data_IF_890546944113
#
_entry.id   IF_890546944113
#
_cell.length_a   1.000
_cell.length_b   1.000
_cell.length_c   1.000
_cell.angle_alpha   90.00
_cell.angle_beta   90.00
_cell.angle_gamma   90.00
#
_symmetry.space_group_name_H-M   'P 1'
#
loop_
_entity.id
_entity.type
_entity.pdbx_description
1 polymer ?
#
# COMPACT_ATOMS: atom_id res chain seq x y z
N UNK A 1 19.71 -6.96 -10.59
CA UNK A 1 19.42 -6.70 -10.02
C UNK A 1 18.20 -7.01 -10.75
N UNK A 2 17.38 -8.11 -10.27
CA UNK A 2 15.95 -8.56 -11.06
C UNK A 2 14.59 -7.74 -10.53
N UNK A 3 13.76 -7.10 -11.56
CA UNK A 3 12.45 -6.53 -11.22
C UNK A 3 11.54 -7.34 -10.03
N UNK A 4 11.34 -6.07 -8.72
CA UNK A 4 10.38 -6.81 -8.08
C UNK A 4 8.81 -7.19 -8.99
N UNK A 5 8.89 -8.05 -9.50
CA UNK A 5 7.24 -8.41 -10.21
C UNK A 5 6.37 -8.30 -8.74
N UNK A 6 5.47 -7.62 -9.09
CA UNK A 6 4.20 -7.19 -7.82
C UNK A 6 3.79 -8.74 -8.37
N UNK A 7 3.22 -9.47 -7.54
CA UNK A 7 2.67 -10.54 -7.28
C UNK A 7 1.19 -10.27 -6.70
N UNK A 8 0.14 -10.73 -7.67
CA UNK A 8 -1.43 -10.44 -7.42
C UNK A 8 -1.42 -10.67 -6.12
N UNK A 9 -2.13 -9.93 -5.26
CA UNK A 9 -2.39 -9.59 -3.77
C UNK A 9 -3.66 -10.14 -3.64
N UNK A 10 -3.21 -11.57 -3.48
CA UNK A 10 -3.95 -12.48 -2.87
C UNK A 10 -4.15 -12.71 -0.86
N UNK A 11 -5.14 -12.19 -0.79
CA UNK A 11 -5.09 -12.36 0.86
C UNK A 11 -4.40 -12.72 1.59
N UNK A 12 -3.48 -11.73 2.66
CA UNK A 12 -2.37 -12.48 3.06
C UNK A 12 -2.70 -14.14 3.39
N UNK A 13 -2.20 -14.66 2.51
CA UNK A 13 -1.91 -16.19 2.48
C UNK A 13 -1.40 -16.81 4.45
N UNK A 14 -2.00 -17.70 4.72
CA UNK A 14 -0.98 -18.30 5.98
C UNK A 14 0.04 -18.86 5.33
N UNK A 15 0.83 -18.84 3.96
CA UNK A 15 2.02 -18.48 3.73
C UNK A 15 3.21 -17.26 4.21
N UNK A 16 2.41 -16.04 4.39
CA UNK A 16 3.31 -15.11 4.75
C UNK A 16 3.61 -14.95 6.05
N UNK A 17 1.90 -14.90 6.72
CA UNK A 17 2.53 -15.16 8.29
C UNK A 17 3.49 -16.14 8.61
N UNK A 18 4.48 -16.68 7.87
CA UNK A 18 5.57 -17.46 8.42
C UNK A 18 7.24 -16.69 7.68
N UNK A 19 6.94 -15.57 7.02
CA UNK A 19 8.08 -14.30 6.67
C UNK A 19 8.71 -13.80 7.94
N UNK A 20 7.94 -13.74 9.57
CA UNK A 20 8.28 -13.31 10.40
C UNK A 20 8.92 -11.83 10.42
N UNK A 21 8.10 -11.13 9.39
CA UNK A 21 8.60 -9.49 9.63
C UNK A 21 6.78 -9.08 9.45
N UNK A 22 7.11 -7.74 9.97
CA UNK A 22 6.35 -7.13 10.31
C UNK A 22 5.56 -6.51 8.66
N UNK A 23 4.15 -6.15 8.62
CA UNK A 23 3.49 -5.90 7.37
C UNK A 23 2.20 -5.44 7.42
N UNK A 24 1.65 -4.20 6.55
CA UNK A 24 0.54 -3.82 6.34
C UNK A 24 0.22 -4.26 5.37
N UNK A 25 -1.46 -4.19 5.33
CA UNK A 25 -2.61 -4.19 4.65
C UNK A 25 -3.13 -3.02 3.64
N UNK A 26 -3.39 -2.99 2.89
CA UNK A 26 -3.85 -1.51 2.49
C UNK A 26 -5.28 -2.30 1.58
N UNK A 27 -6.31 -2.04 2.69
CA UNK A 27 -7.55 -2.58 1.59
C UNK A 27 -8.12 -0.65 1.19
N UNK A 28 -8.28 -0.90 -0.59
CA UNK A 28 -8.31 0.37 -1.27
C UNK A 28 -10.29 0.07 -1.56
N UNK A 29 -10.73 -0.67 -1.22
CA UNK A 29 -12.32 -0.68 -1.57
C UNK A 29 -12.68 0.33 -0.32
N UNK A 30 -12.18 0.10 1.14
CA UNK A 30 -12.52 0.65 2.42
C UNK A 30 -12.00 1.69 2.81
N UNK A 31 -10.99 2.48 1.96
CA UNK A 31 -9.10 3.15 2.11
C UNK A 31 -9.10 3.02 3.34
N UNK A 32 -8.46 1.66 3.61
CA UNK A 32 -7.96 1.72 4.82
C UNK A 32 -6.50 1.23 5.23
N UNK A 33 -5.52 1.68 5.69
CA UNK A 33 -4.74 0.99 5.87
C UNK A 33 -4.12 0.06 7.49
N UNK A 34 -3.63 -0.93 7.36
CA UNK A 34 -3.53 -1.71 8.87
C UNK A 34 -2.45 -2.32 8.76
N UNK A 35 -1.78 -2.33 10.41
CA UNK A 35 -0.82 -2.36 10.09
C UNK A 35 -0.48 -3.68 11.37
N UNK A 36 0.47 -4.77 11.21
CA UNK A 36 0.56 -5.66 11.88
C UNK A 36 2.30 -6.14 12.32
N UNK A 37 2.16 -6.46 13.65
CA UNK A 37 3.65 -7.17 13.74
C UNK A 37 3.67 -8.18 13.11
N UNK A 38 5.01 -8.76 13.14
CA UNK A 38 6.00 -9.90 12.34
C UNK A 38 5.50 -11.33 12.97
N UNK A 39 4.75 -11.21 14.66
CA UNK A 39 3.83 -12.18 15.04
C UNK A 39 2.25 -12.10 14.30
N UNK A 40 1.81 -11.65 13.05
CA UNK A 40 0.70 -10.80 12.88
C UNK A 40 -0.19 -10.89 13.74
N UNK A 41 0.53 -9.83 15.26
CA UNK A 41 -0.52 -9.34 15.75
C UNK A 41 -0.82 -7.79 15.02
N UNK A 42 -2.23 -7.85 15.38
CA UNK A 42 -2.50 -6.07 14.81
C UNK A 42 -2.05 -5.03 15.35
N UNK A 43 -1.69 -4.22 15.37
CA UNK A 43 -1.15 -2.83 15.57
C UNK A 43 -2.42 -1.87 16.02
N UNK A 44 -2.42 -1.32 14.42
CA UNK A 44 -3.42 -0.39 14.28
C UNK A 44 -4.45 -0.56 13.04
N UNK A 45 -4.58 0.28 13.07
CA UNK A 45 -5.59 1.27 11.87
C UNK A 45 -5.86 2.32 11.24
N UNK A 46 -5.88 2.94 10.35
CA UNK A 46 -6.27 4.21 9.59
C UNK A 46 -6.68 4.30 8.77
N UNK A 47 -7.72 5.93 8.78
CA UNK A 47 -8.02 5.92 7.25
C UNK A 47 -6.45 5.90 6.30
N UNK A 48 -6.74 6.04 4.86
CA UNK A 48 -5.84 6.38 3.78
C UNK A 48 -5.80 6.76 2.63
N UNK A 49 -5.68 7.84 2.23
CA UNK A 49 -5.34 8.59 0.87
C UNK A 49 -4.87 7.76 0.10
N UNK A 50 -5.50 7.31 -1.38
CA UNK A 50 -5.10 6.73 -2.38
C UNK A 50 -4.94 7.16 -3.23
N UNK A 51 -4.64 6.47 -4.77
CA UNK A 51 -4.42 6.66 -6.22
C UNK A 51 -5.46 7.60 -6.71
N UNK A 52 -5.90 8.65 -7.33
CA UNK A 52 -6.72 9.30 -7.73
C UNK A 52 -7.74 8.65 -8.27
N UNK A 53 -7.13 7.68 -9.31
CA UNK A 53 -7.65 6.60 -10.25
C UNK A 53 -7.83 5.55 -9.57
N UNK A 54 -8.83 4.44 -9.46
CA UNK A 54 -9.24 3.30 -8.86
C UNK A 54 -8.43 2.09 -10.28
N UNK A 55 -8.22 1.90 -9.50
CA UNK A 55 -7.34 0.35 -10.69
C UNK A 55 -6.49 -0.66 -9.89
N UNK A 56 -5.87 -1.92 -10.19
CA UNK A 56 -4.83 -2.93 -9.44
C UNK A 56 -4.10 -2.71 -10.12
N UNK A 57 -3.37 -2.37 -11.44
CA UNK A 57 -2.30 -2.67 -12.10
C UNK A 57 -1.54 -1.02 -12.16
N UNK A 58 -0.03 -1.14 -12.28
CA UNK A 58 0.51 0.67 -12.74
C UNK A 58 0.20 0.96 -13.96
N UNK A 59 -0.18 1.71 -14.68
CA UNK A 59 -0.52 2.11 -15.96
C UNK A 59 0.70 2.20 -16.21
N UNK A 60 1.49 1.31 -17.67
CA UNK A 60 2.99 0.55 -18.37
C UNK A 60 3.35 2.41 -18.49
N UNK A 61 2.17 3.60 -19.15
CA UNK A 61 2.49 4.93 -19.62
C UNK A 61 2.76 5.87 -18.20
N UNK A 62 2.48 5.61 -17.15
CA UNK A 62 3.58 6.08 -15.58
C UNK A 62 4.89 6.22 -15.52
N UNK A 63 5.40 4.70 -16.14
CA UNK A 63 6.87 4.03 -15.93
C UNK A 63 7.88 5.27 -16.76
N UNK A 64 8.85 5.96 -14.94
CA UNK A 64 9.47 6.70 -15.63
C UNK A 64 9.44 8.28 -16.07
N UNK A 65 8.13 8.51 -15.41
CA UNK A 65 7.33 9.99 -15.69
C UNK A 65 7.56 10.56 -14.06
N UNK A 66 8.05 11.80 -14.10
CA UNK A 66 8.35 12.64 -13.05
C UNK A 66 6.83 12.70 -12.10
N UNK A 67 6.67 12.78 -10.68
CA UNK A 67 5.31 12.78 -10.64
C UNK A 67 4.49 13.68 -11.15
N UNK A 68 4.84 14.89 -10.95
CA UNK A 68 4.24 16.22 -11.96
C UNK A 68 3.66 16.03 -13.24
N UNK A 69 4.17 14.74 -13.73
CA UNK A 69 3.73 14.83 -15.68
C UNK A 69 2.64 13.77 -15.20
N UNK A 70 1.86 13.17 -14.65
CA UNK A 70 1.24 11.72 -13.97
C UNK A 70 -0.22 12.24 -14.87
N UNK A 71 -0.69 11.70 -15.48
CA UNK A 71 -2.18 11.91 -16.01
C UNK A 71 -3.03 11.49 -14.92
N UNK A 72 -4.45 12.00 -14.88
CA UNK A 72 -4.78 11.18 -13.91
C UNK A 72 -5.61 10.10 -14.05
N UNK A 73 -5.42 9.68 -15.34
CA UNK A 73 -5.41 7.88 -15.36
C UNK A 73 -4.60 6.81 -14.95
N UNK A 74 -2.97 7.74 -14.85
CA UNK A 74 -1.78 7.15 -14.08
C UNK A 74 -1.75 7.05 -12.74
N UNK A 75 -2.57 7.92 -12.06
CA UNK A 75 -2.67 8.13 -10.63
C UNK A 75 -3.43 7.02 -9.73
N UNK A 76 -2.50 5.43 -10.32
CA UNK A 76 -3.07 4.33 -9.32
C UNK A 76 -2.08 4.09 -8.18
N UNK A 77 -2.94 3.85 -7.11
CA UNK A 77 -1.98 2.46 -5.90
C UNK A 77 -2.21 0.99 -6.42
N UNK A 78 -1.14 0.83 -7.00
CA UNK A 78 -0.94 -0.50 -8.08
C UNK A 78 -1.83 -1.75 -6.90
N UNK A 79 -2.13 -2.74 -6.92
CA UNK A 79 -2.62 -4.20 -5.56
C UNK A 79 -1.78 -4.99 -6.14
N UNK A 80 -1.00 -5.86 -5.06
CA UNK A 80 -0.04 -6.62 -5.18
C UNK A 80 0.72 -6.85 -3.71
N UNK A 81 1.68 -7.84 -3.56
CA UNK A 81 2.98 -7.71 -2.35
C UNK A 81 3.66 -7.09 -2.68
N UNK A 82 4.39 -6.07 -1.71
CA UNK A 82 5.33 -5.21 -2.09
C UNK A 82 6.60 -5.51 -0.88
N UNK A 83 7.78 -5.47 -0.95
CA UNK A 83 9.25 -5.52 -0.63
C UNK A 83 9.01 -4.19 0.03
N UNK A 84 8.88 -3.91 1.77
CA UNK A 84 8.70 -2.17 2.04
C UNK A 84 10.37 -1.99 2.55
N UNK A 85 10.91 -1.21 2.87
CA UNK A 85 12.19 -0.60 3.64
C UNK A 85 11.77 0.77 3.33
N UNK A 86 12.75 1.34 4.52
CA UNK A 86 12.39 2.64 5.37
C UNK A 86 13.44 3.36 4.53
N UNK A 87 12.78 4.24 4.54
CA UNK A 87 14.31 5.26 3.83
C UNK A 87 13.58 6.69 3.70
N UNK A 88 13.75 7.96 2.87
CA UNK A 88 14.09 9.39 2.90
C UNK A 88 13.58 9.78 1.69
N UNK A 89 12.30 10.81 1.96
CA UNK A 89 12.05 11.39 0.25
C UNK A 89 13.24 12.28 0.20
N UNK A 90 13.42 13.28 -1.00
CA UNK A 90 14.15 14.51 -1.16
C UNK A 90 14.02 15.31 -0.60
N UNK A 91 13.07 15.55 0.28
CA UNK A 91 12.95 16.73 1.58
C UNK A 91 13.75 16.32 2.62
N UNK A 92 14.14 15.03 2.93
CA UNK A 92 14.81 14.51 3.63
C UNK A 92 13.86 13.58 4.71
N UNK A 93 12.43 13.49 4.65
CA UNK A 93 11.79 12.93 5.55
C UNK A 93 11.70 11.48 5.33
N UNK A 94 11.02 11.07 6.73
CA UNK A 94 10.94 9.32 6.55
C UNK A 94 10.00 9.40 5.84
N UNK A 95 10.11 7.70 4.65
CA UNK A 95 8.79 6.84 4.37
C UNK A 95 8.84 5.35 4.16
N UNK A 96 8.48 5.22 3.83
CA UNK A 96 8.02 3.62 3.72
C UNK A 96 8.17 3.25 2.27
N UNK A 97 8.93 2.92 1.74
CA UNK A 97 9.03 2.73 -0.07
C UNK A 97 8.01 1.50 -0.06
N UNK A 98 6.92 1.05 -0.74
CA UNK A 98 7.08 -0.06 -1.22
C UNK A 98 6.92 -0.30 -2.67
N UNK A 99 7.73 0.33 -3.82
CA UNK A 99 8.14 0.81 -4.67
C UNK A 99 8.84 1.63 -5.00
N UNK A 100 10.08 1.46 -5.00
CA UNK A 100 11.08 2.81 -5.24
C UNK A 100 11.36 2.74 -6.51
N UNK A 101 11.12 1.81 -7.41
CA UNK A 101 11.43 2.49 -9.01
C UNK A 101 10.22 3.72 -9.56
N UNK A 102 8.84 3.16 -8.39
CA UNK A 102 7.69 3.81 -9.50
C UNK A 102 7.62 5.07 -8.48
N UNK A 103 8.12 5.41 -7.31
CA UNK A 103 8.03 6.39 -6.39
C UNK A 103 6.92 6.11 -5.49
N UNK A 104 6.90 4.54 -5.40
CA UNK A 104 5.51 5.24 -4.45
C UNK A 104 5.99 4.22 -2.79
N UNK A 105 5.44 5.51 -2.23
CA UNK A 105 5.74 5.38 -0.60
C UNK A 105 4.19 5.32 0.50
N UNK A 106 4.12 4.31 1.83
CA UNK A 106 3.39 4.83 2.73
C UNK A 106 4.18 6.27 3.76
N UNK A 107 3.59 7.36 3.58
CA UNK A 107 3.77 8.58 4.17
C UNK A 107 2.94 8.91 4.88
N UNK A 108 3.31 10.23 5.85
CA UNK A 108 2.15 10.70 6.49
C UNK A 108 1.39 12.01 5.71
N UNK A 109 0.10 12.48 5.98
CA UNK A 109 -0.12 13.75 5.40
C UNK A 109 1.01 15.03 5.66
N UNK A 110 1.35 15.76 4.72
CA UNK A 110 2.01 16.61 4.55
C UNK A 110 0.93 17.83 4.22
N UNK A 111 1.26 19.16 4.94
CA UNK A 111 0.77 20.49 4.23
C UNK A 111 1.15 20.32 2.83
N UNK A 112 -0.58 20.56 2.13
CA UNK A 112 -0.47 20.99 0.91
C UNK A 112 -1.59 22.05 0.23
N UNK A 113 -2.16 22.33 -0.43
CA UNK A 113 -2.98 23.56 -1.18
C UNK A 113 -4.04 23.17 -0.16
N UNK A 114 -4.65 24.17 0.58
CA UNK A 114 -6.08 23.72 0.73
C UNK A 114 -7.29 23.28 -0.05
N UNK A 115 -6.80 23.57 -1.40
CA UNK A 115 -7.76 23.48 -2.34
C UNK A 115 -7.92 22.04 -2.33
N UNK A 116 -7.25 21.10 -1.96
CA UNK A 116 -6.82 19.37 -2.21
C UNK A 116 -8.16 19.34 -0.87
N UNK A 117 -8.27 20.18 0.35
CA UNK A 117 -8.81 19.26 1.27
C UNK A 117 -8.38 18.19 2.11
N UNK A 118 -7.39 17.51 1.98
CA UNK A 118 -6.67 16.38 1.79
C UNK A 118 -7.20 15.91 3.60
N UNK A 119 -7.19 16.68 4.83
CA UNK A 119 -7.93 16.50 5.77
C UNK A 119 -8.85 15.79 6.20
N UNK A 120 -10.01 16.96 4.77
CA UNK A 120 -11.64 16.40 5.13
C UNK A 120 -11.94 15.39 4.74
N UNK A 121 -10.81 15.05 3.47
CA UNK A 121 -10.91 13.80 2.68
C UNK A 121 -10.31 12.16 3.39
N UNK A 122 -9.42 12.68 4.53
CA UNK A 122 -8.87 11.10 5.13
C UNK A 122 -10.09 11.03 6.35
N UNK A 123 -10.88 12.80 6.71
CA UNK A 123 -12.22 12.28 8.17
C UNK A 123 -13.11 11.89 7.62
N UNK A 124 -13.49 11.65 6.07
CA UNK A 124 -14.96 11.52 5.39
C UNK A 124 -15.23 10.13 5.66
N UNK A 125 -16.48 9.78 5.71
CA UNK A 125 -16.82 8.29 6.08
C UNK A 125 -16.76 7.89 4.70
N UNK A 126 -16.80 8.67 3.64
CA UNK A 126 -16.83 7.63 1.93
C UNK A 126 -15.52 7.79 1.32
N UNK A 127 -15.18 6.28 0.96
CA UNK A 127 -14.13 6.04 0.44
C UNK A 127 -13.65 6.83 -0.44
N UNK A 128 -14.38 7.45 -1.40
CA UNK A 128 -14.06 7.54 -2.65
C UNK A 128 -13.74 9.46 -2.39
N UNK A 129 -13.58 10.01 -1.24
CA UNK A 129 -13.25 11.01 -1.10
C UNK A 129 -11.83 10.68 -0.74
N UNK A 130 -11.28 9.89 -0.26
CA UNK A 130 -9.94 9.43 -0.32
C UNK A 130 -9.28 9.06 -1.58
N UNK A 131 -9.93 9.40 -2.62
CA UNK A 131 -8.67 9.37 -3.59
C UNK A 131 -8.52 10.65 -4.32
N UNK A 132 -7.42 10.86 -4.24
CA UNK A 132 -6.12 12.07 -4.35
C UNK A 132 -5.08 11.92 -4.65
N UNK A 133 -4.05 11.02 -4.11
CA UNK A 133 -3.01 11.25 -4.57
C UNK A 133 -2.60 10.71 -5.84
N UNK A 134 -0.62 10.91 -6.09
CA UNK A 134 -0.42 10.49 -7.29
C UNK A 134 0.20 8.69 -7.36
N UNK A 135 -0.67 7.73 -6.21
CA UNK A 135 -0.28 6.40 -6.10
C UNK A 135 0.06 6.32 -4.60
N UNK A 136 0.96 7.10 -4.34
CA UNK A 136 1.22 6.84 -2.56
C UNK A 136 0.00 6.48 -1.45
N UNK A 137 0.52 6.01 -0.92
CA UNK A 137 -1.10 5.96 0.48
C UNK A 137 -0.12 6.42 1.59
N UNK A 138 -1.00 7.55 1.89
CA UNK A 138 -0.72 8.69 2.77
C UNK A 138 -1.70 8.70 3.79
N UNK A 139 -1.28 8.59 4.89
CA UNK A 139 -2.26 8.55 6.44
C UNK A 139 -1.66 9.58 7.49
N UNK A 140 -2.98 9.91 8.34
CA UNK A 140 -2.57 10.43 9.87
C UNK A 140 -0.77 10.84 10.08
N UNK A 141 -0.71 11.61 10.26
CA UNK A 141 0.24 12.04 10.82
C UNK A 141 0.94 11.39 12.04
N UNK A 142 -0.30 11.47 12.92
CA UNK A 142 0.42 10.70 14.12
C UNK A 142 0.97 9.20 13.64
N UNK A 143 -0.59 8.56 13.63
CA UNK A 143 -0.09 6.87 13.15
C UNK A 143 0.82 7.07 12.50
N UNK A 144 1.74 7.82 11.03
CA UNK A 144 2.41 7.57 10.93
C UNK A 144 3.85 7.67 11.69
N UNK A 145 3.73 8.57 12.42
CA UNK A 145 4.65 8.38 14.00
C UNK A 145 4.88 7.65 15.21
N UNK A 146 3.74 6.85 14.96
CA UNK A 146 3.38 6.00 16.23
C UNK A 146 3.75 4.85 15.97
N UNK A 147 2.63 4.45 14.45
CA UNK A 147 2.42 3.26 14.55
C UNK A 147 3.31 2.91 12.74
N UNK A 148 3.23 3.14 11.81
CA UNK A 148 4.14 2.99 10.76
C UNK A 148 5.39 3.44 10.75
N UNK A 149 5.91 3.94 11.05
CA UNK A 149 7.61 3.91 11.72
C UNK A 149 8.07 3.32 12.53
N UNK A 150 7.38 3.30 13.66
CA UNK A 150 7.88 2.18 14.93
C UNK A 150 7.98 0.29 14.58
N UNK A 151 6.99 0.22 13.58
CA UNK A 151 6.65 -1.19 13.04
C UNK A 151 7.38 -1.20 11.53
N UNK A 152 7.41 -0.92 10.54
CA UNK A 152 7.61 -0.90 9.22
C UNK A 152 8.91 -0.30 8.97
N UNK A 153 8.79 0.99 9.54
CA UNK A 153 10.36 1.92 9.18
C UNK A 153 11.72 1.66 10.11
N UNK A 154 11.98 0.24 10.89
CA UNK A 154 12.63 0.03 11.58
C UNK A 154 14.09 -1.12 10.56
N UNK A 155 13.34 -1.46 9.71
CA UNK A 155 13.67 -2.67 8.59
C UNK A 155 12.74 -2.88 7.91
N UNK A 156 13.38 -3.90 7.13
CA UNK A 156 12.63 -4.89 5.81
C UNK A 156 11.23 -4.86 6.31
N UNK A 157 10.11 -4.72 5.43
CA UNK A 157 8.91 -5.32 5.86
C UNK A 157 7.85 -5.35 4.65
N UNK A 158 6.79 -5.92 4.74
CA UNK A 158 6.13 -6.49 3.22
C UNK A 158 4.98 -5.28 3.72
N UNK A 159 4.05 -4.86 2.61
CA UNK A 159 3.02 -3.98 2.08
C UNK A 159 2.14 -4.87 1.27
N UNK A 160 1.01 -5.32 1.63
CA UNK A 160 -0.27 -6.07 1.14
C UNK A 160 -1.20 -4.98 0.17
N UNK A 161 -1.28 -4.63 -0.70
CA UNK A 161 -2.62 -4.08 -1.41
C UNK A 161 -3.44 -4.63 -2.17
N UNK A 162 -4.11 -4.59 -1.26
CA UNK A 162 -5.33 -5.76 -2.14
C UNK A 162 -6.16 -4.97 -3.24
N UNK A 163 -7.01 -5.81 -4.05
CA UNK A 163 -7.46 -5.75 -5.18
C UNK A 163 -9.03 -5.03 -4.81
N UNK A 164 -9.05 -3.63 -5.99
CA UNK A 164 -10.33 -2.96 -6.01
C UNK A 164 -10.99 -3.45 -7.48
N UNK A 165 -10.66 -4.09 -8.15
CA UNK A 165 -11.31 -4.06 -9.81
C UNK A 165 -11.16 -5.55 -9.65
N UNK A 166 -10.10 -6.15 -9.74
CA UNK A 166 -9.96 -7.77 -9.90
C UNK A 166 -10.73 -8.37 -8.75
N UNK A 167 -11.31 -9.62 -8.92
CA UNK A 167 -11.81 -10.78 -7.67
C UNK A 167 -11.34 -11.08 -7.06
N UNK A 168 -11.14 -11.05 -5.76
CA UNK A 168 -9.66 -11.41 -4.49
C UNK A 168 -10.15 -12.97 -5.05
N UNK A 169 -9.12 -13.37 -5.49
CA UNK A 169 -8.88 -15.17 -5.44
C UNK A 169 -8.31 -15.97 -4.02
N UNK A 170 -9.35 -16.78 -3.44
CA UNK A 170 -8.66 -17.29 -2.55
C UNK A 170 -7.73 -17.97 -2.65
N UNK A 171 -6.76 -18.11 -1.96
CA UNK A 171 -5.96 -19.23 -2.07
C UNK A 171 -6.58 -20.78 -1.46
N UNK A 172 -7.05 -21.14 -2.72
CA UNK A 172 -7.13 -22.75 -2.21
C UNK A 172 -6.33 -23.35 -1.80
N UNK A 173 -6.44 -24.03 -0.62
CA UNK A 173 -5.58 -25.28 0.14
C UNK A 173 -5.55 -26.21 -0.32
N UNK A 174 -4.80 -27.07 -0.37
CA UNK A 174 -4.77 -28.27 -0.66
C UNK A 174 -4.76 -28.77 -2.17
N UNK A 175 -3.61 -29.76 -2.36
CA UNK A 175 -3.47 -30.74 -3.90
C UNK A 175 -4.70 -31.92 -3.11
N UNK A 176 -5.73 -32.52 -3.83
CA UNK A 176 -6.04 -34.15 -3.71
C UNK A 176 -4.96 -34.61 -3.94
N UNK A 177 -4.44 -35.60 -2.97
CA UNK A 177 -3.32 -36.98 -2.94
C UNK A 177 -3.83 -38.11 -4.22
N UNK A 178 -3.21 -37.87 -5.31
CA UNK A 178 -3.80 -38.83 -6.03
C UNK A 178 -3.65 -40.16 -5.17
N UNK A 179 -4.72 -41.25 -5.07
CA UNK A 179 -5.04 -42.47 -4.53
C UNK A 179 -5.12 -43.09 -5.79
N UNK A 180 -4.20 -43.64 -6.42
CA UNK A 180 -4.46 -44.92 -7.38
C UNK A 180 -4.40 -46.55 -6.37
N UNK A 181 -4.96 -47.25 -6.32
CA UNK A 181 -4.73 -48.02 -7.60
C UNK A 181 -5.31 -47.89 -9.27
#
# INVERSE_FOLDING_TARGET
MAPAAAEVAVRPVAHDARDGRPFAIVDKRQALLSVYAADGRLIGRTAALLGLTPGDTEPASARGKAPSALQSHERVTPAGRFEAVPGRNLSGERVVWFNYDNNLAIHRLRPVSAAQRREERLASANAQDHRITLGCVVVDPAFFDEVVLPVLGQGPSLVYILPEVEPMVAAGGGKPHAAAP
#
